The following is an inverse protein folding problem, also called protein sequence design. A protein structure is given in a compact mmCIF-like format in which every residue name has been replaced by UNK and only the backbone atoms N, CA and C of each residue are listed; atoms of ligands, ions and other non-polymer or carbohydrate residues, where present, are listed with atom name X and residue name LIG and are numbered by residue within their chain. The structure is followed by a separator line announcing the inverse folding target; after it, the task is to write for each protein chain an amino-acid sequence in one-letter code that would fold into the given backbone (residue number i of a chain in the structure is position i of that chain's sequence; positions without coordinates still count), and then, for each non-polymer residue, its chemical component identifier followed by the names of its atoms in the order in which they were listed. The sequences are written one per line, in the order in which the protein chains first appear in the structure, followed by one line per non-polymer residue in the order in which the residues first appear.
data_IF_508196072192
#
_entry.id   IF_508196072192
#
_cell.length_a   1.000
_cell.length_b   1.000
_cell.length_c   1.000
_cell.angle_alpha   90.00
_cell.angle_beta   90.00
_cell.angle_gamma   90.00
#
_symmetry.space_group_name_H-M   'P 1'
#
loop_
_entity.id
_entity.type
_entity.pdbx_description
1 polymer ?
#
# COMPACT_ATOMS: atom_id res chain seq x y z
N UNK A 1 3.00 28.96 6.41
CA UNK A 1 3.92 28.30 5.22
C UNK A 1 3.57 27.21 4.54
N UNK A 2 2.83 27.17 3.29
CA UNK A 2 3.13 25.68 2.87
C UNK A 2 4.14 24.70 2.83
N UNK A 3 3.97 23.45 3.20
CA UNK A 3 5.28 22.36 2.97
C UNK A 3 6.19 22.63 1.68
N UNK A 4 6.99 22.86 1.09
CA UNK A 4 7.46 22.29 0.23
C UNK A 4 8.09 20.90 0.17
N UNK A 5 8.48 20.70 -1.44
CA UNK A 5 8.86 19.50 -1.49
C UNK A 5 8.77 18.05 -1.52
N UNK A 6 8.62 17.11 -0.81
CA UNK A 6 8.23 16.08 -1.04
C UNK A 6 7.08 15.99 0.46
N UNK A 7 6.81 17.12 0.96
CA UNK A 7 5.85 17.10 1.70
C UNK A 7 4.80 18.19 1.45
N UNK A 8 4.49 18.75 -0.02
CA UNK A 8 3.73 19.51 -0.23
C UNK A 8 2.39 18.32 -0.82
N UNK A 9 1.38 18.76 0.40
CA UNK A 9 0.08 18.53 0.70
C UNK A 9 -0.74 18.58 -0.99
N UNK A 10 -0.69 19.78 -1.18
CA UNK A 10 -1.21 20.02 -2.84
C UNK A 10 -0.82 19.58 -3.90
N UNK A 11 0.78 19.50 -4.17
CA UNK A 11 1.04 19.45 -5.03
C UNK A 11 0.69 17.68 -5.12
N UNK A 12 1.08 16.92 -4.00
CA UNK A 12 0.50 15.13 -4.28
C UNK A 12 -1.10 15.19 -4.73
N UNK A 13 -1.76 15.67 -3.83
CA UNK A 13 -2.81 15.48 -4.10
C UNK A 13 -3.04 16.07 -5.34
N UNK A 14 -3.10 17.05 -6.10
CA UNK A 14 -2.94 17.62 -7.48
C UNK A 14 -2.61 16.37 -8.62
N UNK A 15 -1.36 16.16 -8.28
CA UNK A 15 -0.83 15.07 -9.35
C UNK A 15 -1.67 14.01 -9.04
N UNK A 16 -2.42 13.56 -8.05
CA UNK A 16 -3.02 12.49 -7.85
C UNK A 16 -4.56 12.54 -8.20
N UNK A 17 -4.73 13.45 -8.35
CA UNK A 17 -6.09 13.78 -8.98
C UNK A 17 -6.03 14.15 -10.16
N UNK A 18 -5.20 14.75 -10.94
CA UNK A 18 -5.03 14.65 -12.36
C UNK A 18 -5.04 13.26 -13.33
N UNK A 19 -4.57 12.20 -13.00
CA UNK A 19 -4.13 10.86 -12.92
C UNK A 19 -5.13 9.59 -12.79
N UNK A 20 -6.52 10.68 -11.66
CA UNK A 20 -7.17 9.42 -11.31
C UNK A 20 -8.62 9.98 -11.22
N UNK A 21 -9.36 10.18 -12.28
CA UNK A 21 -10.74 11.02 -12.74
C UNK A 21 -11.84 10.11 -12.83
N UNK A 22 -11.52 9.07 -12.89
CA UNK A 22 -12.45 8.02 -13.57
C UNK A 22 -13.04 7.69 -12.30
N UNK A 23 -14.34 7.33 -11.80
CA UNK A 23 -14.85 7.09 -10.48
C UNK A 23 -14.77 5.37 -10.60
N UNK A 24 -14.77 4.88 -11.59
CA UNK A 24 -13.96 3.05 -11.69
C UNK A 24 -12.85 2.72 -11.82
N UNK A 25 -11.77 3.78 -11.66
CA UNK A 25 -10.73 3.46 -11.33
C UNK A 25 -10.27 3.84 -10.03
N UNK A 26 -11.07 5.04 -9.25
CA UNK A 26 -10.78 5.48 -8.39
C UNK A 26 -11.28 4.18 -7.42
N UNK A 27 -12.68 3.51 -7.33
CA UNK A 27 -13.16 2.44 -7.12
C UNK A 27 -12.10 1.30 -6.64
N UNK A 28 -10.98 0.89 -8.07
CA UNK A 28 -9.96 -0.50 -8.56
C UNK A 28 -9.03 0.03 -7.07
N UNK A 29 -8.76 1.17 -7.17
CA UNK A 29 -7.69 1.42 -6.34
C UNK A 29 -7.93 1.91 -4.86
N UNK A 30 -8.87 1.93 -4.45
CA UNK A 30 -9.59 2.03 -2.95
C UNK A 30 -10.01 0.38 -2.64
N UNK A 31 -10.15 -0.36 -3.42
CA UNK A 31 -10.37 -2.06 -3.07
C UNK A 31 -8.94 -2.69 -2.90
N UNK A 32 -8.24 -2.61 -4.00
CA UNK A 32 -6.56 -3.22 -3.97
C UNK A 32 -5.56 -2.86 -3.63
N UNK A 33 -5.43 -1.44 -2.95
CA UNK A 33 -4.08 -0.52 -2.49
C UNK A 33 -3.96 -1.58 -1.12
N UNK A 34 -4.84 -1.18 -0.20
CA UNK A 34 -4.74 -1.96 1.33
C UNK A 34 -4.61 -3.74 0.87
N UNK A 35 -4.91 -4.35 0.22
CA UNK A 35 -4.73 -5.72 0.18
C UNK A 35 -3.36 -5.77 -0.52
N UNK A 36 -3.14 -5.26 -1.24
CA UNK A 36 -1.41 -4.98 -1.74
C UNK A 36 -0.77 -4.60 -0.55
N UNK A 37 -0.91 -3.64 0.13
CA UNK A 37 -0.17 -3.40 1.08
C UNK A 37 0.21 -4.59 2.34
N UNK A 38 -1.31 -5.09 2.80
CA UNK A 38 -1.88 -6.07 3.79
C UNK A 38 -0.97 -7.82 3.46
N UNK A 39 -0.63 -7.91 1.71
CA UNK A 39 0.15 -9.36 1.15
C UNK A 39 1.60 -8.44 1.14
N UNK A 40 1.70 -7.29 0.77
CA UNK A 40 3.00 -7.19 0.90
C UNK A 40 3.65 -7.43 2.36
N UNK A 41 3.42 -6.91 3.19
CA UNK A 41 3.36 -7.01 4.92
C UNK A 41 3.37 -8.60 5.20
N UNK A 42 2.95 -9.43 4.47
CA UNK A 42 2.73 -11.09 4.92
C UNK A 42 3.90 -11.44 4.07
N UNK A 43 4.41 -11.02 2.62
CA UNK A 43 5.86 -11.46 2.55
C UNK A 43 7.03 -11.02 3.25
N UNK A 44 6.97 -10.06 3.75
CA UNK A 44 8.01 -9.03 4.53
C UNK A 44 8.09 -9.46 5.76
N UNK A 45 6.77 -10.27 6.30
CA UNK A 45 7.05 -11.15 7.79
C UNK A 45 7.95 -12.50 7.53
N UNK A 46 8.23 -12.47 6.59
CA UNK A 46 9.77 -13.95 6.46
C UNK A 46 11.04 -12.89 6.38
N UNK A 47 11.03 -12.00 6.77
CA UNK A 47 12.32 -11.75 6.71
C UNK A 47 13.19 -11.65 7.94
N UNK A 48 14.37 -12.04 8.12
CA UNK A 48 14.92 -12.27 9.33
C UNK A 48 14.57 -11.16 10.51
N UNK A 49 14.42 -11.32 11.74
CA UNK A 49 14.52 -10.89 12.58
C UNK A 49 15.61 -9.43 12.43
N UNK A 50 15.42 -8.00 13.06
CA UNK A 50 16.41 -7.32 12.97
C UNK A 50 17.39 -6.94 14.24
N UNK A 51 16.90 -7.69 15.36
CA UNK A 51 17.84 -7.57 16.35
C UNK A 51 17.64 -8.73 16.83
N UNK A 52 18.32 -9.66 18.05
CA UNK A 52 18.25 -10.71 18.79
C UNK A 52 17.50 -10.78 19.80
N UNK A 53 16.95 -9.51 20.10
CA UNK A 53 15.98 -9.43 21.22
C UNK A 53 14.68 -9.05 20.14
N UNK A 54 14.00 -9.06 19.36
CA UNK A 54 13.04 -8.74 18.76
C UNK A 54 11.64 -9.56 18.48
N UNK A 55 11.81 -10.55 19.25
CA UNK A 55 10.80 -11.35 19.25
C UNK A 55 9.71 -10.84 20.95
N UNK A 56 8.22 -10.37 21.09
CA UNK A 56 7.67 -10.09 21.88
C UNK A 56 6.64 -10.43 22.15
N UNK A 57 6.31 -11.90 23.10
CA UNK A 57 5.02 -12.43 23.04
C UNK A 57 4.18 -11.34 23.78
N UNK A 58 2.92 -10.90 23.10
CA UNK A 58 2.11 -10.82 23.70
C UNK A 58 0.59 -11.67 23.38
N UNK A 59 0.94 -12.83 25.07
CA UNK A 59 0.27 -13.64 25.26
C UNK A 59 0.95 -14.89 24.68
N UNK A 60 0.07 -16.11 24.78
CA UNK A 60 0.54 -17.32 24.62
C UNK A 60 0.70 -17.72 22.73
N UNK A 61 0.28 -17.06 22.39
CA UNK A 61 0.34 -17.24 20.83
C UNK A 61 0.81 -16.15 19.79
N UNK A 62 1.54 -14.67 20.15
CA UNK A 62 1.10 -13.71 19.21
C UNK A 62 2.55 -13.23 19.48
N UNK A 63 3.46 -14.00 18.92
CA UNK A 63 5.05 -13.13 18.54
C UNK A 63 5.18 -12.06 17.61
N UNK A 64 5.56 -10.93 17.93
CA UNK A 64 5.37 -9.13 17.30
C UNK A 64 7.46 -9.56 17.11
N UNK A 65 7.44 -9.53 15.70
CA UNK A 65 8.80 -9.48 15.15
C UNK A 65 9.49 -8.45 14.94
N UNK A 66 10.26 -7.92 14.81
CA UNK A 66 10.94 -6.50 14.70
C UNK A 66 12.10 -7.05 13.33
N UNK A 67 11.37 -7.21 12.41
CA UNK A 67 11.95 -7.42 10.69
C UNK A 67 11.88 -6.10 9.98
N UNK A 68 12.26 -6.83 8.43
CA UNK A 68 11.85 -5.44 7.56
C UNK A 68 10.41 -5.23 7.37
N UNK A 69 9.39 -6.08 7.93
CA UNK A 69 7.90 -5.09 7.35
C UNK A 69 7.95 -4.54 8.78
N UNK A 70 8.23 -4.65 10.09
CA UNK A 70 8.02 -3.62 11.00
C UNK A 70 8.77 -2.25 10.52
N UNK A 71 9.95 -2.50 10.13
CA UNK A 71 10.91 -0.78 9.63
C UNK A 71 10.02 -0.45 8.60
N UNK A 72 9.47 -1.61 7.58
CA UNK A 72 8.45 -0.52 6.60
C UNK A 72 7.56 0.13 7.12
N UNK A 73 6.78 -0.49 7.96
CA UNK A 73 5.46 0.20 8.81
C UNK A 73 6.09 1.44 9.13
N UNK A 74 6.98 1.30 9.83
CA UNK A 74 7.41 2.35 10.51
C UNK A 74 8.14 3.64 9.89
N UNK A 75 8.80 3.25 8.79
CA UNK A 75 8.93 4.47 8.21
C UNK A 75 7.60 4.88 7.02
N UNK A 76 6.71 3.94 7.13
CA UNK A 76 5.44 4.52 6.28
C UNK A 76 4.49 5.46 7.14
N UNK A 77 4.46 5.01 8.65
CA UNK A 77 3.92 5.93 9.98
C UNK A 77 4.77 6.78 9.91
N UNK A 78 5.62 6.93 10.28
CA UNK A 78 6.34 8.03 10.50
C UNK A 78 6.43 9.45 9.35
N UNK A 79 6.54 8.37 7.67
CA UNK A 79 6.40 9.83 6.97
C UNK A 79 5.09 10.29 6.70
N UNK A 80 3.35 9.96 6.82
CA UNK A 80 2.51 9.88 7.13
C UNK A 80 2.14 10.77 8.05
N UNK A 81 2.53 10.73 9.35
CA UNK A 81 2.62 11.52 10.74
C UNK A 81 3.30 12.60 10.45
N UNK A 82 4.37 12.85 9.59
CA UNK A 82 4.97 13.80 9.43
C UNK A 82 4.31 14.67 7.91
N UNK A 83 3.67 14.01 7.20
CA UNK A 83 3.12 14.43 5.88
C UNK A 83 1.73 15.62 6.14
N UNK A 84 1.05 14.68 6.97
CA UNK A 84 -0.41 15.18 7.55
C UNK A 84 -0.39 14.80 9.14
N UNK A 85 -0.84 15.55 10.16
CA UNK A 85 -0.72 15.00 10.97
C UNK A 85 -1.83 14.37 11.93
N UNK A 86 -3.04 14.81 11.56
CA UNK A 86 -4.05 14.13 11.63
C UNK A 86 -4.36 13.01 11.27
N UNK A 87 -5.13 13.16 9.41
CA UNK A 87 -5.28 11.86 8.52
C UNK A 87 -3.97 11.01 8.24
N UNK A 88 -2.43 11.59 8.45
CA UNK A 88 -1.27 11.10 8.24
C UNK A 88 -1.42 9.75 9.96
N UNK A 89 -1.63 10.40 10.76
CA UNK A 89 -1.35 9.52 12.04
C UNK A 89 -3.08 8.38 12.09
N UNK A 90 -3.37 8.52 11.60
CA UNK A 90 -5.29 7.34 11.04
C UNK A 90 -4.60 6.24 10.21
N UNK A 91 -3.49 7.27 9.08
CA UNK A 91 -2.94 5.93 8.24
C UNK A 91 -1.48 5.34 8.95
N UNK A 92 -0.97 5.71 9.52
CA UNK A 92 -0.08 5.13 10.71
C UNK A 92 -0.67 4.46 11.43
N UNK A 93 -2.00 4.23 12.04
CA UNK A 93 -2.46 3.28 13.07
C UNK A 93 -2.70 2.12 11.56
N UNK A 94 -3.25 2.28 10.90
CA UNK A 94 -4.13 1.21 10.06
C UNK A 94 -2.83 0.89 9.68
N UNK A 95 -1.59 1.44 9.13
CA UNK A 95 -0.25 0.43 8.80
C UNK A 95 0.28 -0.25 9.73
N UNK A 96 0.18 0.11 11.05
CA UNK A 96 0.65 -0.83 12.26
C UNK A 96 -0.74 -1.94 12.59
N UNK A 97 -1.79 -1.68 11.73
CA UNK A 97 -2.91 -2.56 12.49
C UNK A 97 -2.54 -3.67 11.04
N UNK A 98 -2.27 -3.68 9.96
CA UNK A 98 -2.02 -4.45 8.66
C UNK A 98 -0.56 -5.42 9.19
N UNK A 99 0.24 -4.63 9.77
CA UNK A 99 1.61 -5.37 10.31
C UNK A 99 1.14 -6.18 11.45
N UNK A 100 0.49 -5.56 12.13
CA UNK A 100 0.46 -6.46 13.91
C UNK A 100 -0.39 -7.80 13.07
N UNK A 101 -2.36 -7.98 12.36
CA UNK A 101 -2.62 -8.72 11.69
C UNK A 101 -1.68 -9.65 10.83
N UNK A 102 -0.63 -9.34 9.86
CA UNK A 102 0.19 -10.15 8.89
C UNK A 102 0.85 -11.05 10.24
N UNK A 103 1.85 -10.15 11.36
CA UNK A 103 2.86 -10.69 12.03
C UNK A 103 1.60 -11.87 12.78
N UNK A 104 0.57 -11.68 13.20
CA UNK A 104 -0.43 -12.14 14.21
C UNK A 104 -0.23 -13.71 13.24
N UNK A 105 -1.42 -13.75 11.87
CA UNK A 105 -1.44 -14.66 11.03
C UNK A 105 -0.31 -15.45 10.75
N UNK A 106 0.71 -14.21 9.90
CA UNK A 106 2.20 -15.67 9.74
C UNK A 106 2.61 -16.19 10.62
N UNK A 107 2.48 -16.04 12.50
CA UNK A 107 2.79 -16.58 13.30
C UNK A 107 1.72 -18.05 13.75
N UNK A 108 0.22 -17.68 13.44
CA UNK A 108 -0.33 -18.51 13.57
C UNK A 108 -0.63 -19.55 12.28
N UNK A 109 -0.36 -19.22 11.16
CA UNK A 109 -0.22 -20.49 10.20
C UNK A 109 1.01 -20.96 10.09
N UNK A 110 1.79 -21.02 11.36
CA UNK A 110 3.00 -21.56 11.50
C UNK A 110 4.05 -21.70 10.30
N UNK A 111 4.37 -20.50 10.14
CA UNK A 111 5.23 -20.18 9.45
C UNK A 111 6.68 -20.63 9.25
N UNK A 112 6.91 -21.85 9.53
CA UNK A 112 8.83 -22.17 10.30
C UNK A 112 9.43 -20.77 8.96
N UNK A 113 10.53 -20.51 9.49
CA UNK A 113 11.79 -19.84 9.01
C UNK A 113 11.96 -20.17 7.21
N UNK A 114 10.90 -21.22 6.69
CA UNK A 114 11.15 -21.91 5.69
C UNK A 114 12.01 -21.65 4.54
N UNK A 115 12.51 -20.00 4.49
CA UNK A 115 13.58 -19.40 3.74
C UNK A 115 14.67 -19.50 4.06
N UNK A 116 15.10 -20.57 5.54
CA UNK A 116 16.48 -20.93 5.47
C UNK A 116 17.10 -21.66 5.05
N UNK A 117 16.67 -21.75 3.48
CA UNK A 117 17.42 -22.63 3.03
C UNK A 117 17.89 -21.55 2.12
N UNK A 118 18.97 -21.37 1.58
CA UNK A 118 19.78 -20.44 0.94
C UNK A 118 20.26 -21.07 -0.66
N UNK A 119 18.82 -21.95 -0.94
CA UNK A 119 19.26 -22.37 -2.72
C UNK A 119 18.09 -22.93 -3.18
N UNK A 120 17.07 -22.18 -4.33
CA UNK A 120 16.23 -22.69 -5.33
C UNK A 120 17.36 -23.55 -6.43
N UNK A 121 18.02 -24.32 -5.95
CA UNK A 121 19.04 -25.51 -6.40
C UNK A 121 18.63 -26.57 -6.52
N UNK A 122 18.09 -27.49 -7.65
CA UNK A 122 17.62 -28.88 -7.03
C UNK A 122 17.70 -29.79 -6.68
N UNK A 123 18.88 -29.45 -5.92
CA UNK A 123 19.13 -30.45 -4.82
C UNK A 123 18.51 -30.10 -2.89
N UNK A 124 17.98 -29.23 -3.28
CA UNK A 124 16.86 -28.85 -2.52
C UNK A 124 15.48 -29.67 -1.91
N UNK A 125 15.36 -30.22 -3.37
CA UNK A 125 14.58 -31.22 -3.26
C UNK A 125 14.82 -33.13 -2.35
N UNK A 126 16.46 -32.99 -2.16
CA UNK A 126 16.92 -33.88 -1.46
C UNK A 126 17.32 -33.84 0.03
N UNK A 127 17.15 -32.66 0.02
CA UNK A 127 17.30 -31.70 1.72
C UNK A 127 16.11 -32.17 2.22
N UNK A 128 14.88 -32.04 1.83
CA UNK A 128 13.60 -32.35 1.96
C UNK A 128 13.43 -33.91 2.97
N UNK A 129 14.14 -34.73 3.15
CA UNK A 129 14.43 -36.00 4.03
C UNK A 129 14.44 -35.61 5.07
N UNK A 130 15.76 -34.66 5.91
CA UNK A 130 15.82 -34.27 6.85
C UNK A 130 14.70 -33.38 7.36
N UNK A 131 14.13 -32.81 7.09
CA UNK A 131 12.31 -31.90 7.04
C UNK A 131 11.41 -32.78 7.67
N UNK A 132 11.66 -34.50 7.73
CA UNK A 132 10.52 -35.47 8.35
C UNK A 132 10.33 -34.93 10.29
N UNK A 133 11.04 -34.25 10.77
CA UNK A 133 10.67 -33.87 11.89
C UNK A 133 9.82 -32.36 11.92
N UNK A 134 9.45 -31.77 10.63
CA UNK A 134 8.59 -31.26 10.66
C UNK A 134 7.09 -31.60 9.47
N UNK A 135 6.02 -32.26 10.66
CA UNK A 135 4.80 -32.83 9.72
C UNK A 135 4.44 -32.46 8.49
N UNK A 136 4.11 -33.05 7.57
CA UNK A 136 4.00 -32.23 6.31
C UNK A 136 3.06 -31.34 6.04
N UNK A 137 2.08 -31.51 6.26
CA UNK A 137 0.89 -30.64 6.93
C UNK A 137 1.78 -29.27 6.58
N UNK A 138 2.46 -29.03 8.12
CA UNK A 138 3.20 -27.33 7.99
C UNK A 138 3.59 -27.33 6.68
N UNK A 139 4.28 -28.02 5.39
CA UNK A 139 5.25 -27.32 4.77
C UNK A 139 4.16 -27.42 3.70
N UNK A 140 3.00 -27.93 3.62
CA UNK A 140 1.81 -27.74 2.66
C UNK A 140 1.22 -26.62 2.45
N UNK A 141 0.37 -26.12 4.04
CA UNK A 141 0.46 -24.73 4.26
C UNK A 141 0.92 -23.49 3.81
N UNK A 142 2.04 -23.65 4.07
CA UNK A 142 2.79 -22.25 3.71
C UNK A 142 3.15 -22.04 2.20
N UNK A 143 3.24 -23.23 1.42
CA UNK A 143 3.27 -23.32 0.26
C UNK A 143 1.71 -22.94 -0.40
N UNK A 144 0.63 -22.97 0.26
CA UNK A 144 -0.77 -22.25 -0.37
C UNK A 144 -0.86 -21.22 0.19
N UNK A 145 -0.27 -20.48 1.17
CA UNK A 145 -0.52 -19.01 1.56
C UNK A 145 0.84 -18.62 0.81
N UNK A 146 1.19 -18.44 0.72
CA UNK A 146 2.52 -18.34 -0.58
C UNK A 146 1.60 -18.45 -1.72
N UNK A 147 1.25 -18.90 -2.31
CA UNK A 147 0.59 -18.85 -3.54
C UNK A 147 -0.73 -17.86 -3.39
N UNK A 148 -1.47 -17.74 -2.42
CA UNK A 148 -2.46 -17.39 -1.97
C UNK A 148 -2.09 -15.67 -2.31
N UNK A 149 -1.11 -15.11 -1.39
CA UNK A 149 -0.36 -14.17 -1.65
C UNK A 149 -0.11 -13.53 -2.63
N UNK A 150 1.00 -14.29 -3.69
CA UNK A 150 0.96 -13.83 -4.89
C UNK A 150 0.23 -14.09 -5.86
N UNK A 151 -1.09 -14.62 -5.75
CA UNK A 151 -2.29 -14.70 -6.26
C UNK A 151 -2.66 -13.19 -5.87
N UNK A 152 -2.84 -12.86 -4.87
CA UNK A 152 -3.84 -11.54 -4.87
C UNK A 152 -2.92 -10.45 -5.45
N UNK A 153 -1.61 -10.54 -4.98
CA UNK A 153 -0.63 -9.30 -5.59
C UNK A 153 -1.13 -8.92 -7.19
N UNK A 154 -1.09 -10.09 -7.84
CA UNK A 154 -1.28 -10.37 -9.67
C UNK A 154 -2.72 -9.65 -9.74
N UNK A 155 -3.45 -10.34 -8.95
CA UNK A 155 -4.72 -10.03 -8.86
C UNK A 155 -5.07 -8.32 -9.03
N UNK A 156 -4.89 -7.84 -7.76
CA UNK A 156 -4.69 -6.70 -7.07
C UNK A 156 -3.71 -5.74 -8.01
N UNK A 157 -2.52 -5.91 -8.72
CA UNK A 157 -1.80 -5.19 -9.70
C UNK A 157 -2.64 -5.58 -10.90
N UNK A 158 -3.10 -6.09 -11.36
CA UNK A 158 -3.29 -6.24 -12.99
C UNK A 158 -5.13 -5.49 -12.64
N UNK A 159 -5.86 -5.56 -11.53
CA UNK A 159 -6.75 -4.57 -11.46
C UNK A 159 -6.09 -3.06 -11.57
N UNK A 160 -5.46 -3.03 -10.97
CA UNK A 160 -4.71 -1.15 -10.72
C UNK A 160 -4.44 -0.83 -11.94
N UNK A 161 -3.85 -1.76 -12.87
CA UNK A 161 -3.01 -1.57 -14.29
C UNK A 161 -4.29 -1.27 -15.04
N UNK A 162 -5.35 -2.56 -15.38
CA UNK A 162 -6.57 -2.54 -15.85
C UNK A 162 -7.05 -0.84 -15.58
N UNK A 163 -7.15 -0.35 -14.36
CA UNK A 163 -8.00 0.71 -14.36
C UNK A 163 -7.29 1.90 -14.70
N UNK A 164 -6.20 2.43 -14.75
CA UNK A 164 -5.16 3.08 -15.44
C UNK A 164 -5.10 3.08 -16.98
N UNK A 165 -5.29 1.57 -17.42
CA UNK A 165 -5.27 1.88 -18.83
C UNK A 165 -6.67 1.62 -19.80
N UNK A 166 -7.86 1.04 -19.38
CA UNK A 166 -9.22 0.82 -19.86
C UNK A 166 -9.88 2.29 -19.39
N UNK A 167 -9.54 2.79 -18.34
CA UNK A 167 -10.67 4.00 -17.74
C UNK A 167 -10.35 5.11 -18.15
N UNK A 168 -8.79 5.54 -17.26
CA UNK A 168 -7.67 6.85 -17.70
C UNK A 168 -7.55 6.77 -19.02
N UNK A 169 -7.53 5.97 -19.75
CA UNK A 169 -6.56 5.69 -21.29
C UNK A 169 -5.40 6.36 -21.00
N UNK A 170 -4.54 5.81 -19.94
CA UNK A 170 -2.89 6.89 -19.72
C UNK A 170 -2.45 5.64 -19.32
N UNK A 171 -0.61 5.30 -18.94
CA UNK A 171 0.13 4.94 -18.24
C UNK A 171 -0.33 5.16 -16.91
N UNK A 172 0.61 4.36 -16.00
CA UNK A 172 0.13 4.35 -14.63
C UNK A 172 1.01 5.45 -14.21
N UNK A 173 0.65 6.18 -12.97
CA UNK A 173 1.49 6.87 -12.41
C UNK A 173 2.64 6.62 -11.78
N UNK A 174 2.99 5.15 -11.76
CA UNK A 174 4.16 4.31 -11.26
C UNK A 174 4.91 4.80 -12.02
N UNK A 175 5.08 5.09 -13.85
CA UNK A 175 6.09 5.36 -14.22
C UNK A 175 6.63 6.63 -14.45
N UNK A 176 5.85 7.94 -13.94
CA UNK A 176 6.23 9.11 -13.89
C UNK A 176 6.51 9.12 -12.51
N UNK A 177 6.25 8.44 -11.45
CA UNK A 177 6.71 9.07 -10.08
C UNK A 177 6.88 8.00 -9.29
N UNK A 178 7.84 7.00 -9.28
CA UNK A 178 7.92 5.92 -8.73
C UNK A 178 7.78 5.92 -7.07
N UNK A 179 8.38 6.93 -6.63
CA UNK A 179 8.42 7.00 -5.12
C UNK A 179 6.84 7.78 -4.34
N UNK A 180 6.29 8.28 -5.33
CA UNK A 180 5.27 8.84 -4.84
C UNK A 180 4.09 7.79 -4.97
N UNK A 181 4.15 7.12 -5.96
CA UNK A 181 3.33 6.20 -6.23
C UNK A 181 2.96 5.01 -5.16
N UNK A 182 4.37 4.58 -4.74
CA UNK A 182 4.54 3.53 -3.64
C UNK A 182 4.09 4.15 -2.37
N UNK A 183 4.65 5.58 -1.77
CA UNK A 183 4.67 5.84 -0.49
C UNK A 183 2.90 6.54 -0.38
N UNK A 184 2.82 6.96 -1.26
CA UNK A 184 1.43 8.10 -1.23
C UNK A 184 -0.10 7.05 -1.64
N UNK A 185 0.07 6.04 -2.15
CA UNK A 185 -1.38 5.20 -2.57
C UNK A 185 -2.25 5.05 -1.78
N UNK A 186 -1.52 4.52 0.09
CA UNK A 186 -2.36 3.67 1.08
C UNK A 186 -3.02 5.06 1.50
N UNK A 187 -1.87 6.20 1.62
CA UNK A 187 -2.74 7.38 2.38
C UNK A 187 -3.64 8.18 1.81
N UNK A 188 -3.45 7.96 0.56
CA UNK A 188 -4.65 8.85 -0.66
C UNK A 188 -5.80 8.27 -0.44
N UNK A 189 -5.67 6.95 -0.72
CA UNK A 189 -7.23 5.62 -0.52
C UNK A 189 -7.69 6.08 0.36
N UNK A 190 -6.95 6.05 1.86
CA UNK A 190 -7.51 6.64 2.89
C UNK A 190 -8.20 8.10 2.94
N UNK A 191 -7.85 9.28 2.42
CA UNK A 191 -8.58 10.13 2.12
C UNK A 191 -9.42 9.97 1.26
N UNK A 192 -9.46 9.33 0.19
CA UNK A 192 -10.24 9.50 -0.95
C UNK A 192 -11.99 8.66 -1.08
N UNK A 193 -12.35 8.39 0.46
CA UNK A 193 -13.53 8.07 0.44
C UNK A 193 -14.33 9.40 1.15
N UNK A 194 -13.29 10.25 1.47
CA UNK A 194 -13.54 11.96 1.25
C UNK A 194 -13.44 12.49 0.07
N UNK A 195 -12.22 12.29 -0.77
CA UNK A 195 -11.93 12.74 -1.81
C UNK A 195 -12.35 12.61 -3.29
N UNK A 196 -13.21 11.39 -3.45
CA UNK A 196 -14.29 10.74 -4.45
C UNK A 196 -15.92 11.94 -4.44
N UNK A 197 -16.05 11.96 -2.76
CA UNK A 197 -17.71 12.59 -2.75
C UNK A 197 -17.15 14.18 -2.80
N UNK A 198 -16.20 14.60 -3.12
CA UNK A 198 -15.28 16.19 -3.24
C UNK A 198 -15.41 16.22 -5.12
N UNK A 199 -14.99 15.20 -5.47
CA UNK A 199 -14.53 15.29 -6.89
C UNK A 199 -16.30 15.18 -7.46
N UNK A 200 -16.69 14.34 -7.45
CA UNK A 200 -18.19 14.00 -7.73
C UNK A 200 -19.36 14.89 -7.12
N UNK A 201 -19.44 15.63 -6.57
CA UNK A 201 -20.75 16.19 -6.43
C UNK A 201 -21.84 15.46 -5.01
N UNK A 202 -21.25 13.79 -4.98
CA UNK A 202 -22.26 13.19 -4.11
C UNK A 202 -22.43 13.96 -2.85
N UNK A 203 -23.46 14.29 -2.52
CA UNK A 203 -23.54 15.22 -1.02
C UNK A 203 -23.34 13.77 0.09
N UNK A 204 -23.98 12.54 -0.07
CA UNK A 204 -23.79 11.96 1.31
C UNK A 204 -23.06 10.28 0.91
N UNK A 205 -22.76 9.91 1.57
CA UNK A 205 -21.93 8.93 2.31
C UNK A 205 -20.58 8.94 3.18
N UNK A 206 -20.98 8.86 4.27
CA UNK A 206 -19.98 8.79 5.44
C UNK A 206 -19.32 10.56 6.41
N UNK A 207 -20.63 11.52 6.45
CA UNK A 207 -19.74 12.42 7.25
C UNK A 207 -18.98 12.48 8.17
N UNK A 208 -18.55 11.35 9.01
CA UNK A 208 -17.35 11.53 9.61
C UNK A 208 -15.61 12.10 9.61
N UNK A 209 -15.77 11.64 8.23
CA UNK A 209 -14.58 12.12 7.58
C UNK A 209 -13.98 13.46 7.23
N UNK A 210 -15.67 14.19 6.40
CA UNK A 210 -15.81 14.48 5.13
C UNK A 210 -15.56 15.99 5.67
N UNK A 211 -14.86 16.84 6.55
CA UNK A 211 -14.63 18.35 7.00
C UNK A 211 -13.52 18.40 7.22
N UNK A 212 -12.58 17.31 6.97
CA UNK A 212 -11.30 17.66 7.33
C UNK A 212 -10.66 17.89 6.13
N UNK A 213 -10.10 19.21 6.35
CA UNK A 213 -8.80 20.02 5.14
C UNK A 213 -7.93 19.92 6.44
N UNK A 214 -6.72 19.74 5.61
CA UNK A 214 -5.73 20.18 6.35
C UNK A 214 -5.13 21.69 6.55
N UNK A 215 -5.82 22.66 5.98
CA UNK A 215 -5.88 24.17 6.42
C UNK A 215 -6.78 24.47 5.55
N UNK A 216 -7.70 25.69 6.22
CA UNK A 216 -8.60 26.57 5.05
C UNK A 216 -8.13 27.05 3.98
N UNK A 217 -8.96 26.20 2.96
CA UNK A 217 -8.82 27.07 1.32
C UNK A 217 -7.99 25.53 0.50
N UNK A 218 -7.34 24.52 0.98
CA UNK A 218 -6.34 23.59 0.53
C UNK A 218 -7.56 23.25 -0.37
N UNK A 219 -8.75 22.47 -0.44
CA UNK A 219 -9.31 21.76 -1.45
C UNK A 219 -9.59 22.64 -2.56
N UNK A 220 -9.88 23.86 -2.18
CA UNK A 220 -9.66 24.79 -3.86
C UNK A 220 -8.72 24.96 -4.22
N UNK A 221 -7.53 25.55 -3.08
CA UNK A 221 -6.18 25.49 -4.16
C UNK A 221 -5.72 24.01 -5.12
N UNK A 222 -5.88 22.68 -4.09
CA UNK A 222 -5.82 21.30 -5.01
C UNK A 222 -6.60 21.33 -6.19
N UNK A 223 -7.79 21.68 -6.68
CA UNK A 223 -8.90 21.56 -7.67
C UNK A 223 -8.48 22.66 -8.44
N UNK A 224 -7.44 24.02 -8.16
CA UNK A 224 -6.88 24.78 -9.29
C UNK A 224 -5.79 23.87 -9.76
N UNK A 225 -5.03 23.31 -9.16
CA UNK A 225 -3.87 22.25 -9.36
C UNK A 225 -4.32 21.40 -10.42
N UNK A 226 -5.17 20.51 -9.49
CA UNK A 226 -5.64 19.47 -10.56
C UNK A 226 -5.91 20.29 -12.13
N UNK A 227 -6.89 21.08 -12.66
CA UNK A 227 -7.48 21.68 -13.97
C UNK A 227 -6.34 21.96 -14.06
N UNK A 228 -4.77 22.84 -13.94
CA UNK A 228 -3.78 22.77 -14.27
C UNK A 228 -3.08 21.83 -14.82
N UNK A 229 -2.73 20.91 -13.66
CA UNK A 229 -2.45 19.39 -14.11
C UNK A 229 -2.59 18.74 -15.54
N UNK A 230 -4.40 18.77 -15.47
CA UNK A 230 -4.91 18.27 -16.48
C UNK A 230 -4.53 19.17 -18.04
N UNK A 231 -4.94 19.80 -17.48
CA UNK A 231 -4.87 21.12 -19.09
C UNK A 231 -3.43 20.93 -19.60
N UNK A 232 -2.11 21.30 -18.72
CA UNK A 232 -0.78 20.48 -19.00
C UNK A 232 -0.56 19.40 -19.62
N UNK A 233 -1.20 18.40 -19.02
CA UNK A 233 -1.10 16.92 -19.93
C UNK A 233 -1.94 16.85 -21.15
N UNK A 234 -2.44 17.76 -21.77
CA UNK A 234 -3.58 17.71 -23.07
C UNK A 234 -2.90 18.38 -23.56
N UNK A 235 -2.17 19.76 -23.30
CA UNK A 235 -1.28 19.94 -24.33
C UNK A 235 0.17 19.69 -24.83
N UNK A 236 0.26 18.78 -24.08
CA UNK A 236 1.67 17.67 -24.11
C UNK A 236 1.60 17.24 -24.58
N UNK A 237 0.18 16.41 -24.79
CA UNK A 237 -0.66 14.82 -25.51
C UNK A 237 -0.49 16.09 -27.16
N UNK A 238 -1.21 17.01 -27.10
CA UNK A 238 -1.34 17.70 -28.56
C UNK A 238 -0.02 18.06 -29.37
N UNK A 239 0.95 18.78 -28.93
CA UNK A 239 2.02 18.62 -29.29
C UNK A 239 3.05 17.45 -29.16
N UNK A 240 2.40 16.14 -29.15
CA UNK A 240 3.10 15.07 -29.51
C UNK A 240 2.46 14.26 -30.41
N UNK A 241 1.10 14.68 -31.06
CA UNK A 241 0.51 14.31 -32.27
C UNK A 241 0.42 14.97 -33.13
N UNK A 242 0.91 16.56 -33.34
CA UNK A 242 1.37 17.16 -34.41
C UNK A 242 2.57 17.28 -34.85
#
# INVERSE_FOLDING_TARGET
MGKIGLFDLEKHFAFYGAYHSNPVNIFIHMVFVWPILFTFLMLLHFTPPLFSLSQFGLGNNTVIVFNYGFLFTLVYALFYVLFDKKAGSVAALLCFACWLVSSSLGNYLGYSLAWKCPSFNLIGYIALDNYSAMGVEHVAVLFLVFKVVLAAQLICWTGQFLGHGLFEKRAPALLDNLAQAFLMAPFFVLLEVGFASFLTNLKNALQMLFNYEPYPGFHLNVKARVEANIKEWQEKKQKKIS
#
